data_IF_552351570287
#
_entry.id   IF_552351570287
#
_cell.length_a   1.000
_cell.length_b   1.000
_cell.length_c   1.000
_cell.angle_alpha   90.00
_cell.angle_beta   90.00
_cell.angle_gamma   90.00
#
_symmetry.space_group_name_H-M   'P 1'
#
loop_
_entity.id
_entity.type
_entity.pdbx_description
1 polymer ?
#
# COMPACT_ATOMS: atom_id res chain seq x y z
N UNK A 1 -10.56 6.13 -4.15
CA UNK A 1 -8.91 6.84 -3.88
C UNK A 1 -8.46 6.22 -5.51
N UNK A 2 -7.57 6.73 -6.17
CA UNK A 2 -6.68 6.24 -7.32
C UNK A 2 -5.31 6.29 -6.78
N UNK A 3 -4.52 5.21 -7.37
CA UNK A 3 -2.94 4.99 -7.14
C UNK A 3 -2.45 5.47 -8.54
N UNK A 4 -2.14 7.15 -8.29
CA UNK A 4 -1.33 7.26 -9.95
C UNK A 4 -0.13 6.75 -10.44
N UNK A 5 0.62 5.78 -8.91
CA UNK A 5 1.94 5.30 -9.39
C UNK A 5 2.18 4.84 -8.62
N UNK A 6 2.90 3.54 -9.07
CA UNK A 6 3.84 2.47 -7.85
C UNK A 6 4.98 1.89 -8.33
N UNK A 7 6.05 2.36 -7.95
CA UNK A 7 7.09 2.13 -7.87
C UNK A 7 7.90 1.32 -6.59
N UNK A 8 9.00 0.70 -7.04
CA UNK A 8 10.05 -0.14 -6.15
C UNK A 8 11.32 1.01 -6.20
N UNK A 9 11.98 1.60 -4.88
CA UNK A 9 12.95 2.23 -4.88
C UNK A 9 13.26 1.92 -3.99
N UNK A 10 15.19 1.51 -4.43
CA UNK A 10 16.53 1.42 -4.19
C UNK A 10 17.19 2.83 -3.46
N UNK A 11 16.47 2.97 -2.76
CA UNK A 11 17.08 4.35 -1.64
C UNK A 11 18.24 4.16 -0.66
N UNK A 12 19.59 4.47 -1.59
CA UNK A 12 20.97 3.97 -1.33
C UNK A 12 21.01 5.65 -0.20
N UNK A 13 20.83 6.22 -0.31
CA UNK A 13 20.86 7.83 0.24
C UNK A 13 20.14 8.86 0.42
N UNK A 14 18.56 8.42 0.11
CA UNK A 14 17.52 9.70 0.20
C UNK A 14 16.88 9.86 1.66
N UNK A 15 17.20 8.69 2.79
CA UNK A 15 15.91 8.76 3.87
C UNK A 15 17.00 8.16 4.76
N UNK A 16 18.48 8.41 4.89
CA UNK A 16 19.26 8.55 5.86
C UNK A 16 19.50 7.09 6.55
N UNK A 17 19.40 5.95 5.87
CA UNK A 17 19.95 4.69 6.09
C UNK A 17 20.28 4.05 4.75
N UNK A 18 21.38 2.86 5.39
CA UNK A 18 21.58 1.42 4.72
C UNK A 18 20.72 1.34 3.80
N UNK A 19 20.84 0.89 2.77
CA UNK A 19 19.81 0.70 1.41
C UNK A 19 18.78 0.11 1.62
N UNK A 20 17.57 0.96 1.78
CA UNK A 20 16.09 0.46 2.28
C UNK A 20 15.70 0.25 0.85
N UNK A 21 15.33 -1.08 1.19
CA UNK A 21 13.84 -1.82 0.47
C UNK A 21 12.76 -0.83 0.32
N UNK A 22 12.54 -0.49 -0.82
CA UNK A 22 11.41 0.34 -0.29
C UNK A 22 10.14 0.30 -1.67
N UNK A 23 8.75 0.58 -1.44
CA UNK A 23 8.21 0.51 -2.27
C UNK A 23 7.62 2.03 -2.32
N UNK A 24 7.02 2.79 -2.72
CA UNK A 24 6.58 4.19 -3.14
C UNK A 24 5.24 4.34 -4.17
N UNK A 25 4.48 4.54 -3.34
CA UNK A 25 3.01 4.62 -4.22
C UNK A 25 2.87 6.22 -4.24
N UNK A 26 2.48 6.78 -5.65
CA UNK A 26 1.31 8.25 -4.82
C UNK A 26 -0.55 7.59 -5.24
N UNK A 27 -0.62 8.31 -4.40
CA UNK A 27 -2.00 7.88 -3.87
C UNK A 27 -2.65 9.72 -4.15
N UNK A 28 -3.50 9.18 -5.01
CA UNK A 28 -4.51 10.83 -4.51
C UNK A 28 -5.87 10.31 -3.98
N UNK A 29 -5.87 11.13 -3.74
CA UNK A 29 -6.83 10.68 -2.52
C UNK A 29 -8.33 11.68 -2.35
N UNK A 30 -9.02 12.38 -3.04
CA UNK A 30 -9.64 13.46 -3.97
C UNK A 30 -10.38 14.05 -2.76
N UNK A 31 -11.05 14.14 -3.08
CA UNK A 31 -12.18 15.34 -1.44
C UNK A 31 -11.74 14.54 -0.08
N UNK A 32 -11.32 13.53 0.42
CA UNK A 32 -10.60 13.00 1.33
C UNK A 32 -9.98 13.90 2.19
N UNK A 33 -9.21 14.84 1.27
CA UNK A 33 -8.06 15.40 1.60
C UNK A 33 -8.71 16.92 3.01
N UNK A 34 -9.77 16.86 3.43
CA UNK A 34 -10.62 17.94 3.98
C UNK A 34 -10.67 16.73 5.78
N UNK A 35 -10.82 14.93 5.34
CA UNK A 35 -10.86 14.55 6.73
C UNK A 35 -9.97 13.60 7.63
N UNK A 36 -9.82 14.02 8.48
CA UNK A 36 -9.20 13.07 9.58
C UNK A 36 -10.00 11.99 10.70
N UNK A 37 -9.48 10.96 10.59
CA UNK A 37 -10.09 9.26 11.21
C UNK A 37 -11.65 9.85 12.28
N UNK A 38 -10.78 10.85 12.77
CA UNK A 38 -11.94 10.80 13.86
C UNK A 38 -12.97 11.60 13.62
N UNK A 39 -12.85 12.40 12.38
CA UNK A 39 -14.47 12.94 11.56
C UNK A 39 -15.10 12.03 11.16
N UNK A 40 -14.47 10.46 11.10
CA UNK A 40 -15.18 9.41 9.80
C UNK A 40 -16.07 8.43 10.77
N UNK A 41 -17.44 8.68 11.04
CA UNK A 41 -17.91 8.09 11.65
C UNK A 41 -17.63 6.57 11.67
N UNK A 42 -17.69 5.63 12.77
CA UNK A 42 -16.75 4.34 13.05
C UNK A 42 -15.61 4.03 12.39
N UNK A 43 -15.32 5.03 11.39
CA UNK A 43 -13.78 4.63 11.28
C UNK A 43 -12.74 3.48 12.00
N UNK A 44 -12.25 4.63 13.06
CA UNK A 44 -11.64 3.73 14.09
C UNK A 44 -12.38 2.59 14.02
N UNK A 45 -12.88 2.29 14.91
CA UNK A 45 -13.81 1.16 15.14
C UNK A 45 -13.30 -0.01 14.23
N UNK A 46 -14.14 0.88 12.87
CA UNK A 46 -13.97 -0.91 11.63
C UNK A 46 -12.19 -1.15 11.77
N UNK A 47 -11.44 -0.07 11.72
CA UNK A 47 -9.93 -0.84 11.65
C UNK A 47 -9.71 -1.66 12.90
N UNK A 48 -10.14 -1.19 13.70
CA UNK A 48 -9.33 -1.66 15.27
C UNK A 48 -10.25 -3.09 15.38
N UNK A 49 -11.07 -3.45 14.65
CA UNK A 49 -11.84 -4.69 14.64
C UNK A 49 -11.38 -5.38 13.13
N UNK A 50 -11.54 -5.30 12.72
CA UNK A 50 -10.30 -5.81 11.46
C UNK A 50 -9.37 -6.31 11.16
N UNK A 51 -8.89 -5.40 11.82
CA UNK A 51 -6.83 -5.83 12.24
C UNK A 51 -6.25 -5.22 13.48
N UNK A 52 -6.74 -6.23 14.85
CA UNK A 52 -6.59 -5.88 16.17
C UNK A 52 -4.69 -5.37 16.20
N UNK A 53 -4.35 -6.66 15.15
CA UNK A 53 -2.47 -6.70 15.62
C UNK A 53 -1.99 -5.34 15.50
N UNK A 54 -2.56 -4.26 14.73
CA UNK A 54 -2.58 -2.93 14.78
C UNK A 54 -1.57 -2.21 16.06
N UNK A 55 -2.73 -3.06 17.30
CA UNK A 55 -2.77 -2.00 19.15
C UNK A 55 -0.74 -2.13 18.95
N UNK A 56 -0.30 -3.50 18.33
CA UNK A 56 1.26 -3.99 18.90
C UNK A 56 1.80 -3.47 18.07
N UNK A 57 1.84 -2.63 16.85
CA UNK A 57 2.94 -2.32 15.94
C UNK A 57 3.28 -0.99 16.31
N UNK A 58 4.55 -0.86 16.62
CA UNK A 58 5.74 0.40 16.60
C UNK A 58 5.57 1.50 15.78
N UNK A 59 4.13 2.74 16.11
CA UNK A 59 4.49 3.94 15.61
C UNK A 59 5.59 4.53 15.66
N UNK A 60 5.90 6.11 15.27
CA UNK A 60 7.10 6.52 15.78
C UNK A 60 7.74 7.40 16.47
N UNK A 61 6.24 7.34 17.53
CA UNK A 61 6.27 7.27 18.94
C UNK A 61 7.09 6.17 19.82
N UNK A 62 7.24 5.17 19.41
CA UNK A 62 7.81 3.79 20.32
C UNK A 62 7.11 3.20 20.71
N UNK A 63 5.77 3.59 21.03
CA UNK A 63 4.80 3.31 22.26
C UNK A 63 3.83 2.35 21.75
N UNK A 64 3.60 1.03 22.43
CA UNK A 64 2.54 0.13 22.16
C UNK A 64 1.02 1.02 22.55
N UNK A 65 0.11 0.59 21.59
CA UNK A 65 -1.09 1.33 21.30
C UNK A 65 -0.64 2.80 20.54
N UNK A 66 0.10 3.15 20.69
CA UNK A 66 0.63 4.74 19.82
C UNK A 66 -0.61 4.50 18.32
N UNK A 67 -0.31 3.61 17.57
CA UNK A 67 -1.72 4.23 16.26
C UNK A 67 -2.60 3.96 16.59
N UNK A 68 -3.44 3.09 17.68
CA UNK A 68 -4.55 2.98 17.86
C UNK A 68 -5.14 4.93 18.86
N UNK A 69 -4.41 5.05 19.34
CA UNK A 69 -4.35 6.60 19.88
C UNK A 69 -4.15 7.54 18.69
N UNK A 70 -3.53 7.45 17.91
CA UNK A 70 -3.57 8.55 16.56
C UNK A 70 -4.86 8.32 15.63
N UNK A 71 -5.40 6.87 15.59
CA UNK A 71 -6.61 6.98 15.11
C UNK A 71 -7.78 7.56 15.23
N UNK A 72 -7.69 7.50 16.71
CA UNK A 72 -8.36 7.92 18.11
C UNK A 72 -8.55 9.93 18.20
N UNK A 73 -7.34 10.30 17.73
CA UNK A 73 -6.96 11.54 18.32
C UNK A 73 -7.32 12.36 16.30
N UNK A 74 -7.42 11.22 15.69
CA UNK A 74 -7.62 11.86 14.28
C UNK A 74 -6.29 12.34 13.26
N UNK A 75 -5.76 11.12 12.45
CA UNK A 75 -4.73 11.05 11.25
C UNK A 75 -4.99 11.08 10.07
N UNK A 76 -4.22 11.48 9.22
CA UNK A 76 -4.78 11.12 7.62
C UNK A 76 -4.77 9.90 7.05
N UNK A 77 -5.86 9.64 5.80
CA UNK A 77 -6.32 8.64 5.53
C UNK A 77 -4.98 8.02 4.66
N UNK A 78 -3.45 8.47 4.40
CA UNK A 78 -2.76 8.20 3.67
C UNK A 78 -1.56 7.38 4.68
N UNK A 79 -1.77 8.01 6.08
CA UNK A 79 -1.10 7.08 6.83
C UNK A 79 -1.66 5.97 7.35
N UNK A 80 -2.80 5.87 7.33
CA UNK A 80 -3.51 5.24 7.70
C UNK A 80 -3.40 3.10 6.56
N UNK A 81 -3.48 4.51 5.12
CA UNK A 81 -3.06 2.75 4.15
C UNK A 81 -1.47 2.32 4.38
N UNK A 82 -0.46 3.80 4.83
CA UNK A 82 1.31 3.21 5.44
C UNK A 82 1.10 2.29 6.36
N UNK A 83 0.49 2.27 7.45
CA UNK A 83 0.37 1.62 8.82
C UNK A 83 0.10 -0.16 8.02
N UNK A 84 -1.49 -0.13 7.07
CA UNK A 84 -2.16 -1.10 6.87
C UNK A 84 -1.18 -2.06 5.94
N UNK A 85 -0.86 -1.37 4.99
CA UNK A 85 -0.22 -1.87 4.37
C UNK A 85 1.58 -2.35 5.02
N UNK A 86 2.05 -1.71 5.56
CA UNK A 86 3.56 -2.85 7.12
C UNK A 86 2.42 -3.66 7.71
N UNK A 87 1.59 -3.41 8.05
CA UNK A 87 0.74 -4.85 8.62
C UNK A 87 0.69 -6.02 8.13
N UNK A 88 -0.14 -5.94 6.71
CA UNK A 88 -0.49 -7.11 5.79
C UNK A 88 0.89 -7.43 5.75
N UNK A 89 1.90 -7.49 5.54
CA UNK A 89 3.26 -7.65 5.60
C UNK A 89 3.94 -8.65 6.59
N UNK A 90 3.63 -7.79 7.44
CA UNK A 90 4.19 -8.76 9.21
C UNK A 90 3.01 -9.57 9.58
N UNK A 91 2.03 -10.18 8.98
CA UNK A 91 0.97 -10.78 9.39
C UNK A 91 1.18 -12.28 8.39
N UNK A 92 2.10 -11.82 7.00
CA UNK A 92 2.03 -12.54 6.15
C UNK A 92 3.53 -12.91 6.49
N UNK A 93 4.14 -12.96 7.84
CA UNK A 93 5.48 -13.25 8.16
C UNK A 93 6.65 -12.24 7.42
N UNK A 94 6.26 -10.78 6.90
CA UNK A 94 7.67 -9.94 6.86
C UNK A 94 7.95 -9.18 7.42
N UNK A 95 8.82 -9.05 8.32
CA UNK A 95 9.23 -8.09 9.65
C UNK A 95 9.88 -6.80 8.99
N UNK A 96 8.59 -5.96 8.93
CA UNK A 96 8.99 -4.39 7.98
C UNK A 96 8.13 -3.62 9.27
N UNK A 97 9.28 -2.65 9.48
CA UNK A 97 9.30 -1.52 10.12
C UNK A 97 9.25 -0.30 10.02
N UNK A 98 9.62 -0.08 8.62
CA UNK A 98 9.19 1.36 8.10
C UNK A 98 7.87 1.97 7.31
N UNK A 99 6.78 2.49 7.40
CA UNK A 99 6.09 2.92 6.90
C UNK A 99 5.78 4.62 7.02
N UNK A 100 5.88 5.60 5.96
CA UNK A 100 5.21 6.61 6.34
C UNK A 100 4.44 7.19 4.90
N UNK A 101 4.11 8.26 5.26
CA UNK A 101 2.73 8.93 4.32
C UNK A 101 3.63 10.24 4.63
N UNK A 102 3.62 11.15 2.87
CA UNK A 102 4.14 12.62 2.80
C UNK A 102 3.75 13.24 1.70
N UNK A 103 2.97 14.50 1.94
CA UNK A 103 2.04 15.04 1.18
C UNK A 103 3.00 15.72 -0.05
N UNK A 104 2.35 15.71 -1.51
CA UNK A 104 2.91 16.35 -2.70
C UNK A 104 2.40 17.16 -3.13
N UNK A 105 1.56 17.29 -3.55
CA UNK A 105 0.55 18.28 -4.25
C UNK A 105 -0.50 18.86 -3.80
N UNK A 106 -1.04 19.81 -3.70
CA UNK A 106 -2.38 20.69 -3.70
C UNK A 106 -3.17 20.16 -2.38
N UNK A 107 -2.56 19.10 -1.42
CA UNK A 107 -2.86 18.24 -0.14
C UNK A 107 -4.17 16.96 -0.65
N UNK A 108 -3.68 16.51 -2.18
CA UNK A 108 -4.51 15.64 -2.27
C UNK A 108 -3.58 14.14 -2.98
N UNK A 109 -2.76 14.68 -2.99
CA UNK A 109 -1.89 13.60 -3.65
C UNK A 109 -0.62 13.20 -2.53
N UNK A 110 -0.65 12.19 -2.19
CA UNK A 110 0.50 11.56 -1.17
C UNK A 110 1.55 10.65 -1.75
N UNK A 111 2.54 10.63 -1.54
CA UNK A 111 3.38 9.34 -0.88
C UNK A 111 3.88 8.39 -0.60
N UNK A 112 3.01 7.72 -0.46
CA UNK A 112 3.02 6.47 0.29
C UNK A 112 4.27 5.77 0.00
N UNK A 113 4.83 5.15 1.62
CA UNK A 113 6.35 4.85 1.32
C UNK A 113 6.10 3.49 2.20
N UNK A 114 6.48 2.47 1.86
CA UNK A 114 6.98 1.21 2.96
C UNK A 114 8.19 0.19 2.68
N UNK A 115 8.58 0.00 3.78
CA UNK A 115 9.30 -1.47 3.47
C UNK A 115 9.05 -2.68 2.94
N UNK A 116 9.90 -3.27 2.57
CA UNK A 116 9.78 -4.64 2.15
C UNK A 116 10.71 -5.11 2.21
N UNK A 117 10.61 -6.84 2.01
CA UNK A 117 11.81 -7.94 2.30
C UNK A 117 11.39 -8.72 0.73
N UNK A 118 10.12 -8.82 0.03
CA UNK A 118 10.00 -9.21 -1.08
C UNK A 118 9.18 -8.39 -1.73
N UNK A 119 9.55 -7.71 -3.04
CA UNK A 119 9.34 -6.64 -3.85
C UNK A 119 7.65 -6.68 -4.41
N UNK A 120 7.80 -8.35 -4.51
CA UNK A 120 6.01 -8.57 -5.22
C UNK A 120 4.92 -7.97 -3.78
N UNK A 121 5.37 -8.85 -2.62
CA UNK A 121 4.81 -8.77 -1.53
C UNK A 121 4.48 -7.55 -1.00
N UNK A 122 5.70 -6.42 -0.90
CA UNK A 122 5.64 -4.90 -0.41
C UNK A 122 4.09 -4.26 -1.78
N UNK A 123 5.29 -4.55 -2.93
CA UNK A 123 3.58 -3.88 -4.27
C UNK A 123 2.16 -4.81 -3.54
N UNK A 124 1.81 -5.82 -3.19
CA UNK A 124 0.48 -6.38 -2.97
C UNK A 124 0.16 -5.67 -2.06
N UNK A 125 0.65 -5.70 -0.84
CA UNK A 125 0.22 -5.20 0.41
C UNK A 125 0.08 -3.75 0.04
N UNK A 126 0.63 -2.57 -0.71
CA UNK A 126 0.52 -1.26 -0.74
C UNK A 126 -0.74 -1.29 -1.47
N UNK A 127 -0.95 -1.84 -2.59
CA UNK A 127 -2.09 -1.94 -3.23
C UNK A 127 -3.58 -2.07 -2.41
N UNK A 128 -3.69 -3.38 -1.71
CA UNK A 128 -4.67 -3.73 -0.83
C UNK A 128 -4.78 -3.30 0.73
N UNK A 129 -4.31 -2.12 0.96
CA UNK A 129 -4.04 -1.26 1.96
C UNK A 129 -5.12 -0.50 1.10
N UNK A 130 -5.07 -0.25 0.04
CA UNK A 130 -5.84 1.02 -0.53
C UNK A 130 -7.12 0.21 -0.54
N UNK A 131 -7.49 -0.80 -1.23
CA UNK A 131 -8.98 -1.59 -1.02
C UNK A 131 -9.60 -1.50 0.34
N UNK A 132 -9.02 -2.14 1.40
CA UNK A 132 -8.96 -1.99 2.69
C UNK A 132 -9.57 -1.06 3.19
N UNK A 133 -8.89 0.17 3.05
CA UNK A 133 -8.98 2.06 3.46
C UNK A 133 -10.26 2.18 2.98
N UNK A 134 -10.81 1.74 1.32
CA UNK A 134 -11.80 1.84 1.16
C UNK A 134 -13.02 1.20 1.53
N UNK A 135 -13.16 0.38 1.79
CA UNK A 135 -14.38 -0.84 2.13
C UNK A 135 -14.59 -0.35 3.78
N UNK A 136 -13.15 0.24 4.25
CA UNK A 136 -13.27 0.66 5.79
C UNK A 136 -13.79 2.43 5.98
N UNK A 137 -14.11 3.06 4.61
CA UNK A 137 -14.44 4.24 4.70
C UNK A 137 -16.07 4.53 4.20
N UNK A 138 -16.09 3.25 3.38
CA UNK A 138 -17.87 3.02 2.62
C UNK A 138 -18.27 1.73 4.13
N UNK A 139 -17.78 1.83 5.06
CA UNK A 139 -18.24 1.06 6.20
C UNK A 139 -18.69 -0.86 5.28
N UNK A 140 -18.46 -1.13 4.42
CA UNK A 140 -18.66 -2.42 3.72
C UNK A 140 -17.44 -3.81 4.81
N UNK A 141 -18.24 -4.61 4.62
CA UNK A 141 -17.15 -5.90 5.25
C UNK A 141 -16.04 -6.20 4.38
N UNK A 142 -14.82 -6.70 4.94
CA UNK A 142 -13.95 -6.92 4.35
C UNK A 142 -13.02 -7.85 4.72
N UNK A 143 -13.03 -8.96 3.63
CA UNK A 143 -12.24 -10.67 4.26
C UNK A 143 -10.76 -10.49 3.92
N UNK A 144 -10.07 -9.76 5.37
CA UNK A 144 -8.71 -9.38 4.88
C UNK A 144 -8.11 -10.96 5.10
N UNK A 145 -8.36 -12.01 5.71
CA UNK A 145 -7.69 -13.50 5.50
C UNK A 145 -7.45 -13.98 3.76
N UNK A 146 -7.99 -13.66 3.19
CA UNK A 146 -7.47 -14.12 1.44
C UNK A 146 -6.40 -13.10 1.37
N UNK A 147 -6.45 -12.16 1.56
CA UNK A 147 -5.20 -11.01 1.41
C UNK A 147 -3.86 -11.83 2.24
N UNK A 148 -3.92 -12.06 2.93
CA UNK A 148 -2.56 -12.34 4.06
C UNK A 148 -2.35 -13.87 3.47
N UNK A 149 -3.42 -15.00 2.99
CA UNK A 149 -3.13 -16.40 2.09
C UNK A 149 -1.61 -15.72 0.90
N UNK A 150 -3.26 -14.92 0.52
CA UNK A 150 -2.30 -14.39 -0.77
C UNK A 150 -0.39 -13.53 -0.92
N UNK A 151 -0.53 -13.17 0.26
CA UNK A 151 0.88 -12.64 0.76
C UNK A 151 1.83 -13.57 1.16
N UNK A 152 0.99 -14.47 1.91
CA UNK A 152 2.03 -15.62 2.29
C UNK A 152 2.59 -16.82 1.28
N UNK A 153 1.84 -16.79 -0.05
CA UNK A 153 1.95 -17.15 -1.23
C UNK A 153 2.78 -16.52 -2.01
N UNK A 154 2.87 -15.58 -2.36
CA UNK A 154 3.59 -14.67 -2.63
C UNK A 154 5.08 -14.52 -2.06
N UNK A 155 5.32 -14.85 -1.05
CA UNK A 155 6.72 -15.13 -0.22
C UNK A 155 7.11 -15.93 -0.57
N UNK A 156 6.62 -17.20 -0.80
CA UNK A 156 6.94 -18.43 -0.85
C UNK A 156 7.46 -18.89 -2.49
N UNK A 157 6.55 -17.84 -3.47
CA UNK A 157 7.31 -17.91 -5.01
C UNK A 157 8.49 -17.12 -4.71
N UNK A 158 8.52 -16.16 -4.36
CA UNK A 158 9.63 -15.26 -4.52
C UNK A 158 11.12 -15.59 -3.68
N UNK A 159 10.97 -16.11 -2.29
CA UNK A 159 11.75 -17.45 -2.07
C UNK A 159 12.53 -18.34 -3.04
N UNK A 160 11.17 -19.06 -3.76
CA UNK A 160 11.90 -19.94 -4.64
C UNK A 160 12.82 -19.38 -5.77
N UNK A 161 11.84 -18.22 -6.10
CA UNK A 161 12.32 -17.49 -7.40
C UNK A 161 13.95 -17.21 -6.84
N UNK A 162 14.48 -16.81 -5.90
CA UNK A 162 15.61 -16.17 -5.36
C UNK A 162 16.47 -17.14 -5.15
N UNK A 163 16.05 -18.74 -5.36
CA UNK A 163 16.88 -19.88 -5.06
C UNK A 163 17.01 -20.47 -6.30
N UNK A 164 16.40 -20.19 -7.21
CA UNK A 164 16.35 -21.12 -8.37
C UNK A 164 16.90 -19.93 -9.96
N UNK A 165 16.95 -18.74 -9.74
CA UNK A 165 17.70 -17.61 -10.85
C UNK A 165 16.54 -17.40 -11.44
N UNK A 166 15.20 -17.68 -11.73
CA UNK A 166 14.49 -17.52 -12.02
C UNK A 166 13.78 -15.75 -12.35
N UNK A 167 13.67 -14.68 -12.92
CA UNK A 167 13.37 -13.45 -12.52
C UNK A 167 11.76 -14.36 -13.13
N UNK A 168 10.98 -14.17 -12.14
CA UNK A 168 9.59 -14.78 -12.52
C UNK A 168 8.45 -13.08 -12.06
N UNK A 169 8.50 -12.66 -13.18
CA UNK A 169 7.77 -11.05 -12.90
C UNK A 169 5.92 -11.84 -12.71
N UNK A 170 5.82 -10.55 -12.02
CA UNK A 170 4.54 -11.01 -10.97
C UNK A 170 3.66 -9.63 -11.56
N UNK A 171 2.40 -9.73 -11.88
CA UNK A 171 1.33 -8.25 -12.60
C UNK A 171 0.66 -8.75 -11.29
N UNK A 172 -0.46 -7.44 -11.03
CA UNK A 172 -1.36 -7.17 -10.39
C UNK A 172 -2.49 -6.42 -10.87
N UNK A 173 -3.61 -6.80 -10.63
CA UNK A 173 -4.64 -5.91 -10.99
C UNK A 173 -4.65 -4.57 -10.32
N UNK A 174 -4.99 -3.53 -10.65
CA UNK A 174 -5.24 -2.09 -9.91
C UNK A 174 -6.60 -1.58 -10.46
N UNK A 175 -7.66 -1.85 -9.63
CA UNK A 175 -8.81 -2.01 -9.55
C UNK A 175 -9.26 -2.85 -11.04
N UNK A 176 -10.82 -2.43 -11.29
CA UNK A 176 -11.49 -3.34 -12.22
C UNK A 176 -11.41 -3.53 -13.80
N UNK A 177 -10.56 -2.85 -14.37
CA UNK A 177 -10.13 -2.14 -15.27
C UNK A 177 -8.63 -2.47 -15.74
N UNK A 178 -7.33 -2.48 -14.90
CA UNK A 178 -5.75 -2.54 -15.16
C UNK A 178 -5.19 -3.11 -14.72
N UNK A 179 -3.47 -3.49 -14.97
CA UNK A 179 -3.53 -4.33 -14.36
C UNK A 179 -1.86 -3.59 -14.44
N UNK A 180 -1.14 -3.70 -13.75
CA UNK A 180 0.30 -2.93 -13.53
C UNK A 180 1.22 -4.02 -13.07
N UNK A 181 2.26 -3.92 -13.82
CA UNK A 181 3.54 -4.69 -14.35
C UNK A 181 4.33 -3.90 -12.60
N UNK A 182 5.19 -4.87 -12.51
CA UNK A 182 5.95 -4.74 -11.77
C UNK A 182 7.15 -4.03 -11.99
N UNK A 183 7.28 -2.81 -11.64
CA UNK A 183 8.06 -2.00 -12.11
C UNK A 183 8.17 -0.92 -13.49
N UNK A 184 6.66 -0.52 -13.35
CA UNK A 184 6.46 1.05 -14.01
C UNK A 184 5.68 1.98 -14.27
N UNK A 185 6.21 2.87 -14.15
CA UNK A 185 4.77 4.46 -13.89
C UNK A 185 4.02 4.28 -14.83
N UNK A 186 2.35 4.39 -13.76
CA UNK A 186 1.52 4.71 -14.49
C UNK A 186 1.52 5.83 -14.97
N UNK A 187 1.93 5.62 -16.35
CA UNK A 187 1.48 7.57 -17.40
C UNK A 187 -0.54 7.37 -17.54
N UNK A 188 -1.54 8.24 -17.14
CA UNK A 188 -2.40 8.55 -17.66
C UNK A 188 -2.68 8.70 -18.57
N UNK A 189 -1.73 8.74 -19.72
CA UNK A 189 -2.00 9.01 -21.48
C UNK A 189 -1.99 8.33 -22.41
N UNK A 190 -2.31 6.47 -21.83
CA UNK A 190 -2.46 5.67 -23.10
C UNK A 190 -3.68 5.55 -23.32
N UNK A 191 -4.81 6.53 -23.42
CA UNK A 191 -6.23 6.49 -24.13
C UNK A 191 -5.65 6.89 -25.05
N UNK A 192 -5.01 6.95 -26.26
CA UNK A 192 -4.35 7.38 -27.42
C UNK A 192 -3.87 6.21 -28.39
N UNK A 193 -2.95 5.07 -28.38
CA UNK A 193 -2.32 4.53 -28.41
C UNK A 193 -2.52 2.89 -29.28
N UNK A 194 -4.09 2.90 -28.54
CA UNK A 194 -5.05 1.80 -29.35
C UNK A 194 -6.13 1.92 -30.56
N UNK A 195 -5.82 3.42 -31.16
CA UNK A 195 -6.44 3.94 -32.31
C UNK A 195 -5.53 3.29 -33.52
N UNK A 196 -4.21 3.52 -33.24
CA UNK A 196 -3.27 3.39 -34.68
C UNK A 196 -2.57 2.05 -35.63
N UNK A 197 -3.15 1.25 -34.49
CA UNK A 197 -2.78 -0.64 -34.54
C UNK A 197 -4.29 -1.14 -35.39
N UNK A 198 -5.57 -0.12 -35.20
CA UNK A 198 -6.78 -0.76 -35.52
C UNK A 198 -7.22 -0.01 -37.60
N UNK A 199 -5.95 0.75 -37.78
CA UNK A 199 -6.08 1.33 -39.29
C UNK A 199 -4.82 0.48 -40.24
N UNK A 200 -4.28 -0.75 -39.52
CA UNK A 200 -3.29 -1.03 -40.18
C UNK A 200 -3.18 -2.82 -40.46
N UNK A 201 -5.08 -3.14 -41.12
CA UNK A 201 -4.93 -4.41 -40.97
C UNK A 201 -6.11 -3.69 -42.65
#
# INVERSE_FOLDING_TARGET
>A
MEIEKIQVVNASHIWGAETKKLIQMRLNIGDLKLKSTNEIEGFSHRIKTLIPSLYSRKCQQGVTGGFFRSLDNGITIPEVVAHIAAELQTLAGNETDFSTAVILENEEIYNIVVSYIHEDAGMFAAMVAVEIVEALLKGTPYFIRYDIERLKEINKESRLASITSKNKQQYFKLNHHETVKVGYVINHHSKQINQSLQQAR
#
